data_IF_834185118006
#
_entry.id   IF_834185118006
#
_cell.length_a   1.000
_cell.length_b   1.000
_cell.length_c   1.000
_cell.angle_alpha   90.00
_cell.angle_beta   90.00
_cell.angle_gamma   90.00
#
_symmetry.space_group_name_H-M   'P 1'
#
loop_
_entity.id
_entity.type
_entity.pdbx_description
1 polymer ?
#
# COMPACT_ATOMS: atom_id res chain seq x y z
N UNK A 1 -4.02 -3.05 -25.77
CA UNK A 1 -5.52 -2.76 -25.24
C UNK A 1 -4.99 -1.86 -23.78
N UNK A 2 -5.73 -0.86 -23.74
CA UNK A 2 -5.87 -0.13 -22.70
C UNK A 2 -6.51 -0.60 -21.18
N UNK A 3 -6.39 -1.90 -20.69
CA UNK A 3 -7.20 -2.37 -19.80
C UNK A 3 -7.35 -1.29 -18.14
N UNK A 4 -5.66 -0.93 -18.06
CA UNK A 4 -5.54 -0.56 -16.64
C UNK A 4 -6.53 0.83 -16.11
N UNK A 5 -6.91 1.37 -17.41
CA UNK A 5 -8.06 2.36 -16.50
C UNK A 5 -9.53 1.65 -16.02
N UNK A 6 -9.63 0.49 -17.01
CA UNK A 6 -10.94 -0.23 -16.62
C UNK A 6 -10.79 -1.32 -15.21
N UNK A 7 -9.03 -1.61 -15.26
CA UNK A 7 -9.03 -2.26 -13.65
C UNK A 7 -9.10 -1.28 -12.36
N UNK A 8 -8.84 0.23 -12.38
CA UNK A 8 -9.20 0.57 -11.24
C UNK A 8 -10.94 1.48 -10.91
N UNK A 9 -11.74 1.34 -11.93
CA UNK A 9 -13.03 1.33 -11.61
C UNK A 9 -13.43 0.27 -10.98
N UNK A 10 -12.98 -0.61 -10.86
CA UNK A 10 -13.28 -2.09 -9.95
C UNK A 10 -12.81 -2.05 -8.59
N UNK A 11 -12.17 -1.21 -8.02
CA UNK A 11 -10.92 -0.85 -6.78
C UNK A 11 -11.56 -0.28 -6.34
N UNK A 12 -13.21 -0.42 -5.70
CA UNK A 12 -14.06 0.25 -4.52
C UNK A 12 -12.99 0.17 -3.13
N UNK A 13 -13.53 1.14 -2.29
CA UNK A 13 -13.43 1.25 -0.89
C UNK A 13 -13.51 -0.29 -0.31
N UNK A 14 -14.53 -0.79 -0.18
CA UNK A 14 -15.16 -1.83 -0.20
C UNK A 14 -14.33 -2.67 -0.27
N UNK A 15 -13.70 -3.06 -1.40
CA UNK A 15 -13.16 -4.17 -2.45
C UNK A 15 -11.63 -3.83 -1.41
N UNK A 16 -10.91 -2.84 -0.66
CA UNK A 16 -9.97 -2.67 -0.05
C UNK A 16 -10.08 -2.86 1.08
N UNK A 17 -11.36 -2.27 1.37
CA UNK A 17 -11.04 -2.56 3.48
C UNK A 17 -11.55 -4.11 3.43
N UNK A 18 -11.99 -5.05 2.39
CA UNK A 18 -12.19 -6.39 2.35
C UNK A 18 -10.33 -7.03 2.24
N UNK A 19 -9.78 -7.03 1.35
CA UNK A 19 -8.09 -6.74 1.13
C UNK A 19 -7.53 -6.74 2.39
N UNK A 20 -7.89 -5.39 3.18
CA UNK A 20 -7.17 -4.91 4.46
C UNK A 20 -7.68 -6.31 5.47
N UNK A 21 -8.56 -6.70 5.52
CA UNK A 21 -9.27 -7.69 6.30
C UNK A 21 -9.16 -8.85 6.29
N UNK A 22 -9.07 -9.81 5.56
CA UNK A 22 -8.48 -10.27 4.66
C UNK A 22 -6.39 -10.82 5.09
N UNK A 23 -6.15 -10.08 4.77
CA UNK A 23 -4.91 -9.80 5.68
C UNK A 23 -4.21 -9.09 7.04
N UNK A 24 -5.86 -9.73 8.32
CA UNK A 24 -5.67 -9.36 9.36
C UNK A 24 -5.90 -7.85 9.45
N UNK A 25 -5.93 -6.96 8.62
CA UNK A 25 -5.85 -5.27 9.17
C UNK A 25 -7.30 -4.71 9.25
N UNK A 26 -7.50 -4.68 10.75
CA UNK A 26 -8.65 -3.82 11.37
C UNK A 26 -8.33 -2.32 10.57
N UNK A 27 -9.59 -2.09 9.54
CA UNK A 27 -9.68 -0.71 9.90
C UNK A 27 -10.12 -0.19 10.70
N UNK A 28 -10.11 0.88 11.80
CA UNK A 28 -10.79 1.51 13.08
C UNK A 28 -11.69 2.54 12.13
N UNK A 29 -10.93 3.73 11.53
CA UNK A 29 -11.90 4.34 11.08
C UNK A 29 -10.73 5.24 9.51
N UNK A 30 -11.70 5.96 9.07
CA UNK A 30 -11.05 6.44 7.98
C UNK A 30 -9.89 6.16 6.50
N UNK A 31 -10.74 5.78 5.69
CA UNK A 31 -10.01 5.50 4.50
C UNK A 31 -10.13 6.74 3.58
N UNK A 32 -8.98 7.21 3.14
CA UNK A 32 -8.85 8.89 3.07
C UNK A 32 -8.18 8.49 1.59
N UNK A 33 -8.93 8.32 0.26
CA UNK A 33 -7.83 8.55 -0.88
C UNK A 33 -6.97 9.43 -0.77
N UNK A 34 -5.71 9.37 -1.68
CA UNK A 34 -4.32 10.05 -1.66
C UNK A 34 -4.41 10.32 -3.08
N UNK A 35 -4.35 12.25 -3.23
CA UNK A 35 -4.26 12.32 -4.47
C UNK A 35 -2.26 11.69 -5.53
N UNK A 36 -2.61 11.27 -5.55
CA UNK A 36 -1.78 10.02 -6.13
C UNK A 36 -1.91 9.95 -8.08
N UNK A 37 -0.98 10.29 -8.61
CA UNK A 37 -1.44 10.16 -10.33
C UNK A 37 -0.89 8.74 -10.67
N UNK A 38 0.46 8.14 -10.31
CA UNK A 38 0.61 6.79 -10.70
C UNK A 38 -0.27 5.63 -10.16
N UNK A 39 -0.55 5.61 -8.69
CA UNK A 39 -0.85 4.26 -8.12
C UNK A 39 -2.08 5.21 -7.45
N UNK A 40 -3.22 4.16 -7.05
CA UNK A 40 -4.35 4.22 -5.95
C UNK A 40 -3.85 4.12 -5.01
N UNK A 41 -3.48 5.22 -3.86
CA UNK A 41 -3.11 5.47 -2.53
C UNK A 41 -4.18 5.60 -1.51
N UNK A 42 -4.28 5.14 -0.73
CA UNK A 42 -5.41 5.35 0.47
C UNK A 42 -4.98 5.18 1.40
N UNK A 43 -4.86 6.69 2.73
CA UNK A 43 -4.12 6.25 3.89
C UNK A 43 -5.75 5.91 4.51
N UNK A 44 -5.24 4.71 5.78
CA UNK A 44 -6.13 4.45 6.69
C UNK A 44 -5.83 4.89 8.03
N UNK A 45 -6.75 4.26 9.30
CA UNK A 45 -6.11 4.21 10.81
C UNK A 45 -6.79 2.79 11.02
N UNK A 46 -5.91 2.23 11.73
CA UNK A 46 -5.93 0.63 12.46
C UNK A 46 -6.41 1.04 13.93
N UNK A 47 -7.08 -0.16 14.33
CA UNK A 47 -7.70 -0.18 16.49
C UNK A 47 -6.88 0.51 16.81
N UNK A 48 -5.29 0.20 16.52
CA UNK A 48 -4.31 1.33 17.45
C UNK A 48 -3.87 2.61 17.22
N UNK A 49 -4.71 2.82 16.62
CA UNK A 49 -4.95 4.25 16.13
C UNK A 49 -3.86 4.79 15.40
N UNK A 50 -2.97 4.18 14.78
CA UNK A 50 -1.47 4.33 13.85
C UNK A 50 -2.20 4.46 12.23
N UNK A 51 -1.16 5.37 11.71
CA UNK A 51 -1.99 5.59 10.17
C UNK A 51 -1.26 4.79 9.33
N UNK A 52 -1.51 4.26 8.83
CA UNK A 52 -0.90 3.32 7.68
C UNK A 52 -1.47 4.17 6.18
N UNK A 53 -0.89 3.85 4.77
CA UNK A 53 -0.99 4.07 3.81
C UNK A 53 -0.88 2.34 3.15
N UNK A 54 -1.71 2.22 2.26
CA UNK A 54 -1.90 1.66 1.30
C UNK A 54 -2.02 1.66 -0.20
N UNK A 55 -0.88 1.16 -0.78
CA UNK A 55 -0.37 1.89 -2.63
C UNK A 55 -1.00 0.48 -3.74
N UNK A 56 -2.05 0.37 -4.19
CA UNK A 56 -2.32 0.08 -5.20
C UNK A 56 -1.59 0.01 -6.47
N UNK A 57 -0.77 -0.55 -6.80
CA UNK A 57 0.04 -0.69 -8.64
C UNK A 57 -1.14 -1.17 -9.54
N UNK A 58 -0.96 -0.48 -10.81
CA UNK A 58 -1.46 -1.01 -12.11
C UNK A 58 -0.96 -2.34 -12.04
N UNK A 59 -2.24 -3.21 -12.27
CA UNK A 59 -1.93 -4.62 -13.07
C UNK A 59 -0.70 -4.27 -14.40
N UNK A 60 -0.32 -5.84 -14.70
CA UNK A 60 0.39 -5.41 -16.05
C UNK A 60 1.79 -4.74 -16.01
N UNK A 61 2.10 -3.85 -14.81
CA UNK A 61 2.82 -2.49 -15.53
C UNK A 61 4.30 -2.96 -14.28
N UNK A 62 4.33 -4.16 -13.30
CA UNK A 62 5.45 -4.51 -12.39
C UNK A 62 5.09 -5.86 -11.83
N UNK A 63 5.94 -7.02 -12.27
CA UNK A 63 6.13 -8.26 -11.80
C UNK A 63 5.74 -8.17 -9.68
N UNK A 64 5.35 -9.31 -9.34
CA UNK A 64 5.22 -9.29 -8.08
C UNK A 64 6.57 -9.42 -7.63
N UNK A 65 7.34 -10.29 -8.30
CA UNK A 65 9.30 -10.49 -7.98
C UNK A 65 9.60 -9.19 -7.98
N UNK A 66 9.40 -7.95 -8.97
CA UNK A 66 10.14 -6.77 -9.07
C UNK A 66 10.05 -6.02 -7.84
N UNK A 67 8.44 -6.39 -7.45
CA UNK A 67 7.73 -5.60 -6.13
C UNK A 67 8.29 -5.90 -5.27
N UNK A 68 8.62 -6.96 -4.84
CA UNK A 68 9.44 -7.43 -3.86
C UNK A 68 11.13 -7.39 -3.64
N UNK A 69 11.77 -6.99 -4.87
CA UNK A 69 12.67 -6.70 -4.83
C UNK A 69 13.41 -5.28 -4.20
N UNK A 70 12.46 -4.46 -5.02
CA UNK A 70 12.30 -3.34 -4.54
C UNK A 70 11.66 -2.71 -2.80
N UNK A 71 10.82 -4.06 -2.32
CA UNK A 71 10.50 -4.24 -0.89
C UNK A 71 11.62 -4.56 -0.17
N UNK A 72 12.87 -5.58 -0.49
CA UNK A 72 13.72 -5.92 -0.20
C UNK A 72 14.67 -4.94 0.17
N UNK A 73 14.81 -4.03 -1.28
CA UNK A 73 15.98 -2.84 -0.99
C UNK A 73 15.71 -1.81 -0.07
N UNK A 74 14.22 -1.51 0.01
CA UNK A 74 13.45 -0.81 1.10
C UNK A 74 13.87 -1.18 2.47
N UNK A 75 13.87 -1.56 2.60
CA UNK A 75 14.11 -2.83 4.18
C UNK A 75 15.24 -2.88 4.61
N UNK A 76 16.45 -3.13 3.33
CA UNK A 76 17.88 -2.61 3.45
C UNK A 76 18.29 -1.65 3.85
N UNK A 77 17.57 -0.59 3.37
CA UNK A 77 18.07 0.90 3.18
C UNK A 77 17.42 1.72 4.69
N UNK A 78 16.46 0.77 5.57
CA UNK A 78 15.90 0.88 6.72
C UNK A 78 16.72 0.46 7.68
N UNK A 79 17.27 -0.79 7.55
CA UNK A 79 18.46 -1.26 8.08
C UNK A 79 20.23 -0.63 8.20
N UNK A 80 20.10 -0.28 7.53
CA UNK A 80 21.40 1.01 7.07
C UNK A 80 20.53 2.29 7.79
N UNK A 81 19.91 2.59 8.46
CA UNK A 81 19.42 3.75 9.21
C UNK A 81 19.05 4.97 7.83
N UNK A 82 19.07 4.87 6.83
CA UNK A 82 18.43 5.38 5.47
C UNK A 82 17.11 5.82 5.78
N UNK A 83 16.59 7.27 5.77
CA UNK A 83 15.11 7.64 6.35
C UNK A 83 14.13 7.44 4.70
N UNK A 84 14.22 6.20 4.32
CA UNK A 84 13.26 5.67 3.65
C UNK A 84 11.55 5.16 4.09
N UNK A 85 10.75 5.03 2.76
CA UNK A 85 9.32 4.71 3.13
C UNK A 85 9.50 3.57 3.04
N UNK A 86 10.14 2.41 4.13
CA UNK A 86 9.41 0.62 3.66
C UNK A 86 8.15 0.22 3.91
N UNK A 87 8.18 -0.87 3.23
CA UNK A 87 6.74 -1.52 3.34
C UNK A 87 6.67 -2.27 4.97
N UNK A 88 5.70 -2.38 4.98
CA UNK A 88 5.40 -2.57 6.46
C UNK A 88 4.96 -4.60 6.09
N UNK A 89 5.47 -4.99 6.77
CA UNK A 89 4.96 -6.68 6.46
C UNK A 89 3.94 -6.66 7.62
N UNK A 90 2.79 -7.27 7.18
CA UNK A 90 1.76 -7.43 7.26
C UNK A 90 1.45 -9.09 7.47
N UNK A 91 1.44 -9.78 8.44
CA UNK A 91 1.17 -11.33 8.56
C UNK A 91 2.30 -12.05 7.39
N UNK A 92 3.66 -11.31 7.81
CA UNK A 92 4.80 -11.48 7.45
C UNK A 92 4.58 -11.43 5.44
N UNK A 93 3.97 -10.95 5.07
CA UNK A 93 4.33 -10.57 3.94
C UNK A 93 4.03 -8.81 3.56
N UNK A 94 4.59 -8.40 2.67
CA UNK A 94 4.92 -7.20 2.57
C UNK A 94 4.06 -6.79 1.03
N UNK A 95 4.18 -7.80 0.02
CA UNK A 95 3.39 -7.54 -0.95
C UNK A 95 1.81 -8.00 -0.97
N UNK A 96 0.74 -7.89 -1.38
CA UNK A 96 -0.26 -8.62 -1.19
C UNK A 96 -1.04 -8.27 -2.55
N UNK A 97 -1.69 -9.56 -2.84
CA UNK A 97 -2.60 -9.38 -4.49
C UNK A 97 -3.90 -9.88 -3.79
N UNK A 98 -4.87 -8.63 -4.55
CA UNK A 98 -6.29 -8.79 -4.00
C UNK A 98 -6.74 -8.67 -5.15
N UNK A 99 -7.73 -9.74 -5.78
CA UNK A 99 -8.44 -9.62 -7.49
C UNK A 99 -7.51 -9.31 -8.21
N UNK A 100 -6.14 -9.42 -8.35
CA UNK A 100 -5.51 -9.35 -9.11
C UNK A 100 -4.76 -7.55 -9.34
N UNK A 101 -4.87 -7.14 -8.47
CA UNK A 101 -4.03 -5.79 -7.66
C UNK A 101 -3.28 -6.14 -6.72
N UNK A 102 -2.05 -5.89 -6.93
CA UNK A 102 -0.75 -5.66 -6.35
C UNK A 102 -0.71 -4.80 -4.87
N UNK A 103 -0.77 -4.85 -4.13
CA UNK A 103 -0.94 -4.29 -3.06
C UNK A 103 0.62 -4.07 -2.39
N UNK A 104 1.15 -2.70 -1.61
CA UNK A 104 2.17 -2.65 -0.12
C UNK A 104 1.54 -1.63 0.75
N UNK A 105 1.75 -2.14 1.77
CA UNK A 105 1.47 -1.22 3.54
C UNK A 105 2.68 -0.71 3.40
N UNK A 106 2.45 0.67 3.43
CA UNK A 106 3.79 1.78 4.72
C UNK A 106 3.21 2.22 5.47
N UNK A 107 3.88 2.32 6.94
CA UNK A 107 3.38 3.37 7.33
C UNK A 107 3.93 4.71 7.15
N UNK A 108 2.64 5.50 7.35
CA UNK A 108 2.75 7.09 6.79
C UNK A 108 3.71 7.92 7.69
N UNK A 109 4.80 7.93 6.95
CA UNK A 109 6.34 8.97 7.45
C UNK A 109 5.43 10.31 8.03
N UNK A 110 5.13 10.48 9.27
CA UNK A 110 4.89 12.45 9.39
C UNK A 110 5.84 12.78 8.86
N UNK A 111 6.04 13.31 7.73
CA UNK A 111 6.98 14.78 7.79
C UNK A 111 6.10 15.18 8.33
N UNK A 112 6.40 16.47 9.14
CA UNK A 112 6.44 17.78 9.95
C UNK A 112 6.85 18.53 8.59
N UNK A 113 6.10 18.85 7.75
CA UNK A 113 6.04 20.23 7.16
C UNK A 113 6.72 21.41 7.52
N UNK A 114 7.69 21.36 7.88
CA UNK A 114 8.53 22.76 8.48
C UNK A 114 7.54 23.60 7.78
N UNK A 115 7.05 24.60 9.18
CA UNK A 115 6.57 26.25 8.91
C UNK A 115 7.91 26.90 8.87
#
# INVERSE_FOLDING_TARGET
MNNSAFTFQTLHPDTIMDALFEHGIRVDSGLTPLNSYENRVYQFQDEDRRRFVVKFYRPERWTADQILEEHQFALQLVNDEVPVAAPVAFNGQTLLNHQGFISLFSKRRWSPVRS
#
